data_IF_164885543186
#
_entry.id   IF_164885543186
#
_cell.length_a   1.000
_cell.length_b   1.000
_cell.length_c   1.000
_cell.angle_alpha   90.00
_cell.angle_beta   90.00
_cell.angle_gamma   90.00
#
_symmetry.space_group_name_H-M   'P 1'
#
loop_
_entity.id
_entity.type
_entity.pdbx_description
1 polymer ?
#
# COMPACT_ATOMS: atom_id res chain seq x y z
N UNK A 1 85.65 -41.99 25.20
CA UNK A 1 86.05 -40.17 25.67
C UNK A 1 84.95 -39.78 24.42
N UNK A 2 84.45 -39.25 25.30
CA UNK A 2 83.56 -37.76 24.21
C UNK A 2 84.19 -36.59 24.55
N UNK A 3 84.01 -35.95 23.67
CA UNK A 3 84.03 -34.44 23.48
C UNK A 3 83.05 -33.54 23.51
N UNK A 4 82.65 -32.90 24.74
CA UNK A 4 81.49 -32.23 24.73
C UNK A 4 81.48 -30.77 23.94
N UNK A 5 80.27 -30.44 22.78
CA UNK A 5 80.10 -29.59 22.20
C UNK A 5 79.52 -28.50 22.99
N UNK A 6 79.51 -27.09 23.45
CA UNK A 6 78.86 -25.92 23.80
C UNK A 6 78.37 -25.45 23.04
N UNK A 7 76.90 -25.65 22.98
CA UNK A 7 75.97 -25.10 22.04
C UNK A 7 75.62 -23.35 23.09
N UNK A 8 76.03 -22.34 21.75
CA UNK A 8 76.23 -20.66 22.06
C UNK A 8 74.51 -20.20 21.93
N UNK A 9 73.87 -20.12 22.76
CA UNK A 9 72.31 -19.91 22.38
C UNK A 9 72.74 -18.17 22.60
N UNK A 10 72.26 -17.82 21.13
CA UNK A 10 72.43 -16.27 21.07
C UNK A 10 70.88 -15.95 21.15
N UNK A 11 70.34 -15.16 22.53
CA UNK A 11 69.66 -14.38 22.93
C UNK A 11 68.95 -13.23 21.66
N UNK A 12 68.11 -13.01 21.45
CA UNK A 12 67.72 -12.23 19.77
C UNK A 12 66.66 -11.34 20.90
N UNK A 13 66.97 -10.17 21.55
CA UNK A 13 66.15 -9.18 22.32
C UNK A 13 65.36 -8.73 21.12
N UNK A 14 63.99 -9.31 20.65
CA UNK A 14 62.92 -8.40 19.88
C UNK A 14 62.66 -7.41 20.65
N UNK A 15 62.97 -6.18 20.33
CA UNK A 15 62.56 -5.06 20.41
C UNK A 15 61.26 -5.19 20.35
N UNK A 16 59.94 -4.24 20.62
CA UNK A 16 58.91 -3.63 20.01
C UNK A 16 58.94 -2.93 19.02
N UNK A 17 59.02 -2.99 17.75
CA UNK A 17 59.04 -2.12 17.04
C UNK A 17 57.56 -1.54 17.71
N UNK A 18 57.72 -0.03 18.35
CA UNK A 18 57.04 1.17 18.45
C UNK A 18 56.54 1.57 17.34
N UNK A 19 55.81 1.71 16.03
CA UNK A 19 55.55 2.55 15.06
C UNK A 19 55.24 3.60 15.97
N UNK A 20 55.76 4.74 15.73
CA UNK A 20 55.59 6.51 16.18
C UNK A 20 54.37 6.28 14.86
N UNK A 21 53.07 6.40 15.49
CA UNK A 21 51.95 6.48 14.94
C UNK A 21 52.06 8.40 14.43
N UNK A 22 52.42 8.29 12.64
CA UNK A 22 52.35 9.32 12.49
C UNK A 22 51.26 10.46 12.88
N UNK A 23 51.28 11.94 13.54
CA UNK A 23 50.59 12.61 13.41
C UNK A 23 50.43 13.65 13.18
N UNK A 24 49.34 14.43 12.71
CA UNK A 24 49.78 15.82 12.20
C UNK A 24 48.47 16.75 13.01
N UNK A 25 49.19 18.02 12.98
CA UNK A 25 48.77 19.30 14.15
C UNK A 25 48.09 20.25 13.21
N UNK A 26 47.01 19.73 12.58
CA UNK A 26 46.61 21.14 11.00
C UNK A 26 45.70 22.34 12.12
N UNK A 27 46.38 23.26 11.66
CA UNK A 27 45.83 24.83 12.31
C UNK A 27 44.20 24.93 11.57
N UNK A 28 43.78 24.52 10.91
CA UNK A 28 42.69 24.37 10.42
C UNK A 28 41.96 22.86 9.51
N UNK A 29 40.68 22.22 10.38
CA UNK A 29 39.79 21.71 9.63
C UNK A 29 39.32 22.39 8.51
N UNK A 30 38.96 21.98 7.19
CA UNK A 30 38.37 22.31 5.93
C UNK A 30 37.54 21.54 5.13
N UNK A 31 36.10 21.65 4.87
CA UNK A 31 35.35 21.07 4.10
C UNK A 31 35.42 21.66 2.94
N UNK A 32 36.03 20.83 1.68
CA UNK A 32 36.15 21.36 0.32
C UNK A 32 34.57 20.55 -0.33
N UNK A 33 33.27 20.99 -0.19
CA UNK A 33 32.19 20.60 -1.22
C UNK A 33 31.65 21.42 -1.74
N UNK A 34 30.56 20.90 -2.64
CA UNK A 34 29.92 22.20 -3.48
C UNK A 34 28.77 22.92 -2.24
N UNK A 35 28.22 24.17 -2.62
CA UNK A 35 27.60 24.96 -1.44
C UNK A 35 26.13 24.42 -1.45
N UNK A 36 25.86 23.02 -1.81
CA UNK A 36 24.68 22.49 -1.11
C UNK A 36 24.76 21.32 -0.24
N UNK A 37 26.45 21.32 0.00
CA UNK A 37 26.32 20.56 1.48
C UNK A 37 26.85 21.35 2.51
N UNK A 38 26.35 21.71 4.23
CA UNK A 38 26.74 21.97 5.08
C UNK A 38 27.51 21.45 5.52
N UNK A 39 28.78 22.63 5.22
CA UNK A 39 29.94 22.14 5.82
C UNK A 39 30.22 22.10 7.28
N UNK A 40 29.27 22.95 8.14
CA UNK A 40 29.70 22.40 9.92
C UNK A 40 28.79 21.26 10.55
N UNK A 41 27.96 21.10 9.16
CA UNK A 41 26.94 19.29 9.60
C UNK A 41 28.29 18.42 9.59
N UNK A 42 28.63 18.57 7.87
CA UNK A 42 29.33 17.70 7.62
C UNK A 42 30.84 17.68 9.11
N UNK A 43 31.15 18.66 9.42
CA UNK A 43 32.16 18.79 10.72
C UNK A 43 31.75 17.82 12.01
N UNK A 44 30.29 17.44 12.41
CA UNK A 44 29.72 17.03 13.10
C UNK A 44 29.66 15.73 13.06
N UNK A 45 29.29 15.21 11.91
CA UNK A 45 29.25 13.86 11.34
C UNK A 45 31.27 13.34 11.43
N UNK A 46 32.00 14.03 10.68
CA UNK A 46 33.24 13.69 10.84
C UNK A 46 33.42 13.43 12.30
N UNK A 47 32.92 14.32 13.56
CA UNK A 47 33.31 14.30 14.63
C UNK A 47 34.84 14.23 15.34
N UNK A 48 35.39 15.41 14.08
CA UNK A 48 36.79 15.40 14.31
C UNK A 48 37.58 16.22 15.64
N UNK A 49 37.87 16.07 16.91
CA UNK A 49 38.31 17.06 17.94
C UNK A 49 39.21 18.38 17.02
N UNK A 50 38.69 19.62 17.45
CA UNK A 50 39.48 20.81 17.21
C UNK A 50 40.65 20.98 17.73
N UNK A 51 41.58 21.84 17.22
CA UNK A 51 43.06 22.04 17.82
C UNK A 51 43.69 21.26 18.54
N UNK A 52 43.53 20.08 18.01
CA UNK A 52 44.41 18.76 19.04
C UNK A 52 45.17 17.95 17.63
N UNK A 53 46.45 17.22 17.98
CA UNK A 53 47.28 16.29 16.99
C UNK A 53 46.11 15.51 16.89
N UNK A 54 46.21 15.08 15.48
CA UNK A 54 45.75 13.95 14.60
C UNK A 54 46.08 12.99 14.01
N UNK A 55 45.68 11.76 14.70
CA UNK A 55 46.11 10.40 14.10
C UNK A 55 45.56 9.94 12.52
N UNK A 56 46.63 9.48 11.88
CA UNK A 56 46.05 9.57 10.96
C UNK A 56 44.78 7.87 11.01
N UNK A 57 44.62 7.09 11.61
CA UNK A 57 43.68 6.41 11.71
C UNK A 57 42.38 7.27 12.18
N UNK A 58 42.80 8.52 13.15
CA UNK A 58 41.86 9.53 13.49
C UNK A 58 41.10 9.99 12.27
N UNK A 59 41.64 10.34 11.46
CA UNK A 59 41.29 10.79 10.29
C UNK A 59 40.36 9.58 9.39
N UNK A 60 41.14 8.55 9.24
CA UNK A 60 40.35 7.82 8.22
C UNK A 60 39.28 7.37 9.30
N UNK A 61 38.98 7.35 9.86
CA UNK A 61 37.82 6.68 11.07
C UNK A 61 36.85 7.94 11.33
N UNK A 62 36.88 9.30 10.73
CA UNK A 62 36.69 10.47 10.26
C UNK A 62 35.81 10.54 9.14
N UNK A 63 36.45 10.13 8.04
CA UNK A 63 36.35 9.48 6.98
C UNK A 63 35.28 8.63 6.21
N UNK A 64 35.41 7.60 7.22
CA UNK A 64 34.65 6.51 6.95
C UNK A 64 33.14 6.64 7.79
N UNK A 65 33.15 7.61 8.52
CA UNK A 65 31.79 7.77 9.30
C UNK A 65 30.89 8.63 8.23
N UNK A 66 32.06 9.27 7.97
CA UNK A 66 30.97 10.47 6.77
C UNK A 66 30.67 9.00 5.32
N UNK A 67 31.54 8.40 4.77
CA UNK A 67 30.90 8.12 3.89
C UNK A 67 29.77 7.08 4.16
N UNK A 68 29.89 6.00 5.25
CA UNK A 68 29.10 5.43 5.93
C UNK A 68 27.34 5.71 5.86
N UNK A 69 27.57 7.20 6.49
CA UNK A 69 26.40 7.81 6.38
C UNK A 69 25.26 7.33 4.86
N UNK A 70 26.14 7.16 3.96
CA UNK A 70 25.14 7.01 2.56
C UNK A 70 25.19 8.37 1.81
N UNK A 71 25.41 9.58 2.09
CA UNK A 71 25.03 10.81 1.95
C UNK A 71 26.35 11.09 1.16
N UNK A 72 27.10 10.98 0.81
CA UNK A 72 28.72 11.10 0.12
C UNK A 72 28.66 10.13 -0.59
N UNK A 73 29.01 9.99 -1.99
CA UNK A 73 29.20 9.02 -3.44
C UNK A 73 30.87 9.05 -2.94
N UNK A 74 31.62 10.26 -2.87
CA UNK A 74 33.24 10.39 -2.44
C UNK A 74 33.59 10.66 -1.62
N UNK A 75 34.61 10.60 -0.71
CA UNK A 75 35.11 11.12 0.89
C UNK A 75 36.27 10.93 0.52
N UNK A 76 36.68 11.88 0.50
CA UNK A 76 38.89 12.30 0.54
C UNK A 76 39.43 12.82 1.23
N UNK A 77 40.22 13.02 1.60
CA UNK A 77 41.41 14.02 2.16
C UNK A 77 42.79 14.74 1.38
N UNK A 78 42.93 15.22 2.10
CA UNK A 78 44.67 16.09 1.92
C UNK A 78 45.13 16.57 3.12
N UNK A 79 46.34 16.46 3.76
CA UNK A 79 46.83 17.23 4.92
C UNK A 79 47.82 17.78 4.25
N UNK A 80 47.97 18.86 4.84
CA UNK A 80 49.52 20.06 4.34
C UNK A 80 49.87 20.75 5.58
N UNK A 81 50.90 21.54 5.74
CA UNK A 81 51.49 22.10 7.10
C UNK A 81 50.14 22.68 7.42
N UNK A 82 49.41 23.09 7.21
CA UNK A 82 48.09 24.36 7.29
C UNK A 82 47.37 23.53 7.93
N UNK A 83 46.28 23.15 7.05
CA UNK A 83 45.33 22.30 7.28
C UNK A 83 44.99 20.97 7.05
N UNK A 84 44.32 20.37 7.26
CA UNK A 84 43.07 18.98 7.04
C UNK A 84 42.34 19.64 5.92
N UNK A 85 42.37 19.36 4.69
CA UNK A 85 40.68 19.34 4.03
C UNK A 85 40.38 18.44 3.05
N UNK A 86 39.38 18.41 3.96
CA UNK A 86 38.02 16.72 3.69
C UNK A 86 37.35 17.44 2.33
N UNK A 87 37.48 16.39 1.37
CA UNK A 87 36.79 16.67 -0.08
C UNK A 87 35.56 15.48 -0.06
N UNK A 88 34.35 16.23 -0.10
CA UNK A 88 33.22 15.75 -0.26
C UNK A 88 32.31 15.56 -1.52
N UNK A 89 31.90 14.77 -2.47
CA UNK A 89 31.27 14.51 -3.11
C UNK A 89 29.54 13.96 -2.66
N UNK A 90 28.47 15.00 -2.95
CA UNK A 90 26.92 14.46 -2.38
C UNK A 90 27.05 13.56 -3.54
N UNK A 91 25.60 12.58 -2.46
CA UNK A 91 25.29 11.28 -3.54
C UNK A 91 24.31 12.22 -4.14
N UNK A 92 24.08 11.33 -5.35
CA UNK A 92 22.73 11.65 -6.56
C UNK A 92 21.66 12.13 -5.65
N UNK A 93 20.65 13.26 -6.24
CA UNK A 93 19.24 13.17 -5.36
C UNK A 93 18.19 11.85 -5.77
N UNK A 94 18.75 11.30 -6.81
CA UNK A 94 18.41 9.76 -7.01
C UNK A 94 18.22 8.73 -6.10
N UNK A 95 19.24 9.06 -5.24
CA UNK A 95 19.82 7.84 -4.08
C UNK A 95 19.56 8.12 -2.85
N UNK A 96 18.58 9.79 -2.58
CA UNK A 96 18.25 10.21 -1.38
C UNK A 96 16.42 9.81 -1.79
N UNK A 97 15.82 9.29 -0.55
CA UNK A 97 14.20 9.13 -1.03
C UNK A 97 13.69 10.19 0.60
N UNK A 98 12.26 10.60 0.38
CA UNK A 98 12.04 11.23 1.60
C UNK A 98 11.74 10.49 2.47
N UNK A 99 11.62 10.79 3.88
CA UNK A 99 11.61 9.94 4.75
C UNK A 99 9.73 10.15 5.10
N UNK A 100 9.05 8.99 5.84
CA UNK A 100 8.12 8.89 6.09
C UNK A 100 7.71 8.21 7.46
N UNK A 101 6.58 8.88 8.53
CA UNK A 101 6.28 8.01 9.65
C UNK A 101 5.22 7.76 9.78
N UNK A 102 4.89 6.37 9.64
CA UNK A 102 3.71 5.73 9.89
C UNK A 102 3.02 5.67 10.97
N UNK A 103 3.43 5.48 12.00
CA UNK A 103 2.41 5.69 13.05
C UNK A 103 3.36 6.44 14.87
N UNK A 104 3.88 7.66 14.43
CA UNK A 104 4.67 8.18 15.75
C UNK A 104 3.54 8.96 16.23
N UNK A 105 2.77 8.92 17.09
CA UNK A 105 1.23 9.42 17.11
C UNK A 105 1.72 10.09 18.37
N UNK A 106 2.96 10.58 19.25
CA UNK A 106 3.11 11.30 20.28
C UNK A 106 3.72 12.47 19.96
N UNK A 107 3.81 12.61 18.81
CA UNK A 107 4.16 14.10 18.09
C UNK A 107 3.22 14.49 16.77
N UNK A 108 3.34 15.65 16.45
CA UNK A 108 3.07 16.02 15.25
C UNK A 108 4.45 15.82 14.25
N UNK A 109 3.86 15.52 12.85
CA UNK A 109 4.78 15.15 11.84
C UNK A 109 6.38 16.09 11.97
N UNK A 110 6.18 17.76 11.97
CA UNK A 110 7.11 18.43 12.15
C UNK A 110 7.79 18.73 13.11
N UNK A 111 7.00 18.57 14.48
CA UNK A 111 7.66 18.41 15.77
C UNK A 111 8.86 17.25 15.70
N UNK A 112 8.17 15.97 15.10
CA UNK A 112 9.01 14.78 15.12
C UNK A 112 10.73 14.73 14.45
N UNK A 113 9.64 15.44 12.99
CA UNK A 113 11.28 15.73 11.96
C UNK A 113 12.23 16.82 12.04
N UNK A 114 11.60 18.18 13.29
CA UNK A 114 12.91 19.09 14.25
C UNK A 114 13.50 18.10 15.43
N UNK A 115 13.18 17.11 15.91
CA UNK A 115 13.61 16.61 17.19
C UNK A 115 15.02 15.72 15.96
N UNK A 116 14.23 14.90 15.44
CA UNK A 116 15.50 13.67 14.44
C UNK A 116 16.48 15.03 13.93
N UNK A 117 15.98 15.94 13.04
CA UNK A 117 17.41 16.90 12.58
C UNK A 117 18.30 16.95 13.77
N UNK A 118 17.89 17.82 15.14
CA UNK A 118 18.66 18.09 16.43
C UNK A 118 19.06 16.71 16.84
N UNK A 119 19.21 15.43 16.83
CA UNK A 119 19.33 14.01 17.05
C UNK A 119 20.51 13.64 16.06
N UNK A 120 19.75 13.67 14.79
CA UNK A 120 20.97 12.89 14.20
C UNK A 120 21.67 13.98 12.98
N UNK A 121 22.61 14.43 13.03
CA UNK A 121 23.56 14.74 11.86
C UNK A 121 23.38 14.27 10.48
N UNK A 122 22.85 14.93 9.75
CA UNK A 122 23.23 15.05 8.36
C UNK A 122 21.66 14.42 7.68
N UNK A 123 20.50 14.40 8.84
CA UNK A 123 19.30 13.71 8.49
C UNK A 123 18.58 15.56 8.25
N UNK A 124 17.86 15.71 6.83
CA UNK A 124 17.01 16.72 6.67
C UNK A 124 15.62 16.44 5.83
N UNK A 125 14.96 15.57 6.54
CA UNK A 125 13.42 14.75 5.86
C UNK A 125 13.85 13.69 4.72
N UNK A 126 15.05 13.38 4.30
CA UNK A 126 15.44 12.44 3.45
C UNK A 126 16.45 11.40 3.90
N UNK A 127 16.33 10.03 3.13
CA UNK A 127 17.26 8.86 3.66
C UNK A 127 17.72 8.21 2.82
N UNK A 128 19.17 7.99 2.42
CA UNK A 128 19.71 7.40 1.29
C UNK A 128 19.37 5.89 1.35
N UNK A 129 19.60 5.17 -0.16
CA UNK A 129 19.26 3.71 -0.21
C UNK A 129 20.31 3.12 0.26
N UNK A 130 21.23 3.30 0.91
CA UNK A 130 22.34 2.67 1.33
C UNK A 130 23.12 3.21 2.53
N UNK A 131 23.58 3.12 3.51
CA UNK A 131 24.32 3.58 4.64
C UNK A 131 23.68 3.40 5.74
N UNK A 132 24.51 3.90 6.67
CA UNK A 132 23.95 3.93 8.36
C UNK A 132 22.91 4.73 8.66
N UNK A 133 22.44 6.30 7.67
CA UNK A 133 21.78 7.25 8.34
C UNK A 133 20.71 6.83 9.11
N UNK A 134 20.31 5.88 8.34
CA UNK A 134 18.39 5.31 8.00
C UNK A 134 18.74 4.24 9.63
N UNK A 135 19.76 3.69 9.86
CA UNK A 135 19.50 3.13 11.09
C UNK A 135 19.80 4.48 12.32
N UNK A 136 20.64 5.09 12.25
CA UNK A 136 20.86 6.45 12.83
C UNK A 136 19.67 6.85 13.38
N UNK A 137 18.71 7.12 12.48
CA UNK A 137 17.38 7.53 12.30
C UNK A 137 16.84 6.92 13.50
N UNK A 138 16.45 5.31 13.12
CA UNK A 138 15.78 3.99 14.06
C UNK A 138 16.06 4.39 14.97
N UNK A 139 17.82 4.57 15.65
CA UNK A 139 17.93 4.35 16.69
C UNK A 139 17.82 6.04 17.47
N UNK A 140 17.83 7.35 17.17
CA UNK A 140 17.38 8.22 17.22
C UNK A 140 15.63 8.34 17.59
N UNK A 141 14.85 7.86 17.65
CA UNK A 141 13.28 7.46 16.95
C UNK A 141 12.71 6.42 18.36
N UNK A 142 13.69 5.06 18.54
CA UNK A 142 13.70 4.53 19.77
C UNK A 142 14.25 5.54 21.10
N UNK A 143 14.88 5.90 20.88
CA UNK A 143 15.95 7.02 22.27
C UNK A 143 14.31 8.35 22.24
N UNK A 144 13.37 8.55 21.36
CA UNK A 144 12.48 9.35 21.33
C UNK A 144 11.62 8.77 22.53
N UNK A 145 11.27 7.83 21.80
CA UNK A 145 10.25 6.63 22.28
C UNK A 145 10.15 6.57 23.81
N UNK A 146 11.72 6.29 23.81
CA UNK A 146 11.78 5.96 25.61
C UNK A 146 11.65 7.74 26.48
N UNK A 147 11.92 8.24 25.82
CA UNK A 147 11.77 9.16 26.48
C UNK A 147 10.24 9.33 27.02
N UNK A 148 8.91 9.16 25.89
CA UNK A 148 7.93 9.08 26.28
C UNK A 148 7.59 7.70 27.02
N UNK A 149 8.19 6.59 28.21
CA UNK A 149 7.92 5.75 28.46
C UNK A 149 7.39 4.22 27.11
N UNK A 150 8.32 4.57 26.69
CA UNK A 150 7.58 3.78 25.08
C UNK A 150 9.10 2.82 25.00
N UNK A 151 9.15 1.17 25.33
CA UNK A 151 10.07 0.43 24.57
C UNK A 151 9.52 -0.06 23.85
N UNK A 152 10.45 0.59 22.13
CA UNK A 152 9.71 0.50 21.17
C UNK A 152 11.16 -0.38 20.29
N UNK A 153 10.21 -0.87 18.96
CA UNK A 153 10.81 -1.62 17.64
C UNK A 153 10.82 -0.94 16.30
N UNK A 154 11.50 0.03 16.28
CA UNK A 154 11.44 0.62 14.62
C UNK A 154 11.92 0.24 13.46
N UNK A 155 11.26 -0.30 12.58
CA UNK A 155 11.74 -1.02 11.55
C UNK A 155 11.73 0.49 10.05
N UNK A 156 12.21 0.33 9.16
CA UNK A 156 12.45 0.86 7.75
C UNK A 156 12.36 0.03 6.51
N UNK A 157 11.14 0.55 6.20
CA UNK A 157 10.71 -0.13 4.58
C UNK A 157 10.75 1.17 3.16
N UNK A 158 11.64 0.72 2.47
CA UNK A 158 11.36 1.13 0.88
C UNK A 158 10.50 1.14 0.82
N UNK A 159 9.78 2.15 -0.14
CA UNK A 159 8.71 1.89 -1.25
C UNK A 159 7.05 1.74 -0.39
N UNK A 160 7.48 1.90 1.11
CA UNK A 160 6.04 1.49 1.74
C UNK A 160 4.47 2.89 1.39
N UNK A 161 4.60 3.66 1.71
CA UNK A 161 3.60 4.91 1.47
C UNK A 161 3.61 5.29 0.39
N UNK A 162 4.81 5.32 -0.32
CA UNK A 162 4.56 6.22 -1.82
C UNK A 162 5.83 5.60 -2.32
N UNK A 163 5.85 5.43 -3.87
CA UNK A 163 6.97 5.07 -4.90
C UNK A 163 8.15 6.08 -4.48
N UNK A 164 9.22 5.52 -4.43
CA UNK A 164 10.51 6.26 -3.88
C UNK A 164 10.55 6.95 -2.72
N UNK A 165 9.98 6.29 -1.70
CA UNK A 165 10.37 6.76 0.05
C UNK A 165 10.26 5.89 0.78
N UNK A 166 11.29 6.16 1.93
CA UNK A 166 11.46 5.08 3.19
C UNK A 166 10.32 5.47 3.89
N UNK A 167 9.77 4.64 4.72
CA UNK A 167 8.81 4.32 5.30
C UNK A 167 9.30 4.34 6.66
N UNK A 168 9.30 5.18 7.85
CA UNK A 168 9.81 4.39 8.98
C UNK A 168 8.48 4.12 10.12
N UNK A 169 8.11 2.97 10.97
CA UNK A 169 7.35 2.79 11.71
C UNK A 169 7.34 1.30 12.85
N UNK A 170 6.69 1.74 14.11
CA UNK A 170 6.89 1.50 15.11
C UNK A 170 6.06 0.15 15.06
N UNK A 171 7.09 -0.99 15.17
CA UNK A 171 6.44 -2.71 14.71
C UNK A 171 5.99 -3.42 16.10
N UNK A 172 6.76 -2.84 17.06
CA UNK A 172 5.88 -3.17 18.48
C UNK A 172 6.56 -1.98 19.82
N UNK A 173 5.72 -1.24 20.21
CA UNK A 173 4.45 -2.10 20.78
C UNK A 173 3.43 -1.83 19.42
N UNK A 174 2.36 -2.31 18.58
CA UNK A 174 1.34 -2.17 18.02
C UNK A 174 0.47 -0.43 18.56
N UNK A 175 0.14 -0.04 17.30
CA UNK A 175 -0.51 1.02 17.54
C UNK A 175 -1.72 0.97 17.05
N UNK A 176 -3.03 0.90 17.18
CA UNK A 176 -3.88 0.55 17.35
C UNK A 176 -5.14 1.43 17.11
N UNK A 177 -6.23 1.10 15.99
CA UNK A 177 -7.09 2.52 16.05
C UNK A 177 -7.71 2.36 17.50
N UNK A 178 -8.57 2.93 18.18
CA UNK A 178 -9.72 3.12 19.24
C UNK A 178 -11.06 3.47 18.41
N UNK A 179 -11.49 4.56 18.98
CA UNK A 179 -12.53 4.76 18.40
C UNK A 179 -12.77 5.98 17.53
N UNK A 180 -13.66 5.67 16.53
CA UNK A 180 -13.77 6.77 15.66
C UNK A 180 -14.65 7.81 15.92
N UNK A 181 -14.53 8.65 16.29
CA UNK A 181 -16.07 9.70 15.86
C UNK A 181 -15.89 10.58 14.74
N UNK A 182 -17.28 10.46 14.18
CA UNK A 182 -17.63 11.38 13.31
C UNK A 182 -18.93 12.50 13.52
N UNK A 183 -18.14 13.52 13.58
CA UNK A 183 -19.09 15.29 13.66
C UNK A 183 -19.68 15.17 12.64
N UNK A 184 -20.93 15.63 13.13
CA UNK A 184 -22.37 16.14 12.00
C UNK A 184 -22.81 14.90 11.20
N UNK A 185 -22.49 14.19 11.79
CA UNK A 185 -22.79 12.45 11.03
C UNK A 185 -24.92 12.78 11.02
N UNK A 186 -25.43 12.64 9.79
CA UNK A 186 -26.86 12.42 9.63
C UNK A 186 -27.15 10.98 10.47
N UNK A 187 -28.29 11.23 11.27
CA UNK A 187 -29.15 10.29 12.09
C UNK A 187 -29.10 8.84 10.84
N UNK A 188 -29.54 8.84 10.01
CA UNK A 188 -30.00 7.72 8.92
C UNK A 188 -29.25 7.21 8.59
N UNK A 189 -27.93 7.30 8.73
CA UNK A 189 -26.82 6.75 8.88
C UNK A 189 -25.71 5.75 9.56
N UNK A 190 -26.47 6.48 10.62
CA UNK A 190 -26.18 5.71 12.15
C UNK A 190 -25.14 4.55 12.39
N UNK A 191 -26.55 3.84 11.73
CA UNK A 191 -26.22 2.30 11.82
C UNK A 191 -25.18 1.88 11.04
N UNK A 192 -24.84 2.39 9.73
CA UNK A 192 -24.39 2.03 9.11
C UNK A 192 -22.34 2.41 9.24
N UNK A 193 -22.36 3.51 9.79
CA UNK A 193 -21.28 4.36 10.64
C UNK A 193 -20.44 3.52 11.62
N UNK A 194 -21.49 3.15 12.41
CA UNK A 194 -20.94 2.24 13.44
C UNK A 194 -20.74 1.33 13.24
N UNK A 195 -21.38 0.44 11.80
CA UNK A 195 -20.73 -0.83 11.74
C UNK A 195 -19.27 -0.45 10.92
N UNK A 196 -19.14 0.91 10.52
CA UNK A 196 -17.72 1.03 10.08
C UNK A 196 -16.75 1.26 10.95
N UNK A 197 -17.07 1.82 12.39
CA UNK A 197 -16.13 2.05 13.54
C UNK A 197 -15.83 0.79 13.84
N UNK A 198 -16.82 0.07 14.07
CA UNK A 198 -16.40 -1.22 14.60
C UNK A 198 -15.76 -2.39 13.67
N UNK A 199 -15.52 -1.99 12.22
CA UNK A 199 -14.58 -3.01 11.46
C UNK A 199 -13.40 -1.95 11.78
N UNK A 200 -13.20 -0.80 11.85
CA UNK A 200 -11.72 -0.27 11.84
C UNK A 200 -11.19 0.13 13.42
N UNK A 201 -11.97 -0.45 14.29
CA UNK A 201 -11.59 -0.32 16.08
C UNK A 201 -10.51 -2.07 15.74
N UNK A 202 -9.56 -1.52 16.72
CA UNK A 202 -8.37 -2.40 16.60
C UNK A 202 -7.64 -2.80 15.40
N UNK A 203 -8.01 -2.26 14.41
CA UNK A 203 -6.89 -2.23 13.06
C UNK A 203 -5.50 -1.38 13.48
N UNK A 204 -4.36 -2.02 12.27
CA UNK A 204 -2.80 -0.95 12.89
C UNK A 204 -3.35 0.03 11.79
N UNK A 205 -2.65 0.88 13.23
CA UNK A 205 -3.08 2.46 12.78
C UNK A 205 -1.94 3.29 12.19
N UNK A 206 -2.18 3.62 10.68
CA UNK A 206 -1.01 4.51 10.01
C UNK A 206 -1.36 5.80 9.65
N UNK A 207 -0.95 6.59 9.64
CA UNK A 207 -1.88 7.92 9.79
C UNK A 207 -2.32 8.23 8.29
N UNK A 208 -1.23 7.95 6.93
CA UNK A 208 -1.45 8.00 6.03
C UNK A 208 -2.85 7.33 5.75
N UNK A 209 -2.21 5.78 5.85
CA UNK A 209 -3.50 5.02 5.20
C UNK A 209 -4.64 5.08 5.89
N UNK A 210 -4.47 5.12 7.07
CA UNK A 210 -5.99 5.22 7.88
C UNK A 210 -6.50 6.50 7.49
N UNK A 211 -6.37 7.64 7.56
CA UNK A 211 -6.73 8.48 7.16
C UNK A 211 -7.74 8.61 5.53
N UNK A 212 -6.70 7.89 4.70
CA UNK A 212 -7.48 7.58 3.38
C UNK A 212 -8.34 6.79 3.53
N UNK A 213 -8.35 5.46 4.50
CA UNK A 213 -9.62 4.62 4.46
C UNK A 213 -10.97 5.19 5.06
N UNK A 214 -10.48 5.96 6.12
CA UNK A 214 -11.65 6.77 6.61
C UNK A 214 -12.42 7.55 5.98
N UNK A 215 -12.20 8.53 5.35
CA UNK A 215 -12.32 9.12 4.34
C UNK A 215 -13.23 8.24 3.37
N UNK A 216 -11.97 7.84 2.34
CA UNK A 216 -12.97 6.77 1.44
C UNK A 216 -13.91 6.46 1.77
N UNK A 217 -14.23 5.15 3.42
CA UNK A 217 -15.24 4.46 3.21
C UNK A 217 -16.58 5.39 4.04
N UNK A 218 -16.27 6.63 4.69
CA UNK A 218 -17.45 7.20 4.94
C UNK A 218 -17.90 8.13 4.01
N UNK A 219 -16.90 9.02 2.70
CA UNK A 219 -17.66 9.43 1.73
C UNK A 219 -18.04 8.19 0.87
N UNK A 220 -17.90 6.99 0.85
CA UNK A 220 -18.50 5.91 0.01
C UNK A 220 -20.15 5.63 0.42
N UNK A 221 -19.86 5.32 1.85
CA UNK A 221 -21.21 5.46 2.90
C UNK A 221 -22.07 6.55 2.26
N UNK A 222 -21.91 8.00 1.91
CA UNK A 222 -23.02 8.97 2.35
C UNK A 222 -22.74 8.87 0.39
N UNK A 223 -21.94 8.87 -0.28
CA UNK A 223 -22.66 8.73 -2.23
C UNK A 223 -23.22 7.63 -2.08
N UNK A 224 -22.95 6.69 -1.56
CA UNK A 224 -24.14 5.65 -1.45
C UNK A 224 -26.22 5.53 -1.26
N UNK A 225 -25.87 6.46 -0.23
CA UNK A 225 -26.91 7.42 -0.25
C UNK A 225 -27.53 8.55 -0.68
N UNK A 226 -26.68 9.21 -1.97
CA UNK A 226 -27.28 10.28 -2.64
C UNK A 226 -26.09 11.60 -2.03
N UNK A 227 -25.68 11.58 -1.04
CA UNK A 227 -25.13 12.66 -0.99
C UNK A 227 -23.73 12.76 -1.61
N UNK A 228 -23.79 13.27 -3.05
CA UNK A 228 -21.76 12.91 -3.92
C UNK A 228 -20.82 14.18 -3.82
N UNK A 229 -21.63 14.72 -3.27
CA UNK A 229 -20.59 16.30 -2.90
C UNK A 229 -20.01 15.78 -1.57
N UNK A 230 -20.24 15.15 -0.51
CA UNK A 230 -19.82 14.71 1.04
C UNK A 230 -17.97 15.21 0.92
N UNK A 231 -18.13 15.48 1.73
CA UNK A 231 -16.52 15.88 2.02
C UNK A 231 -16.53 15.42 3.58
N UNK A 232 -15.26 14.16 4.03
CA UNK A 232 -15.13 14.05 4.95
C UNK A 232 -13.74 14.78 5.51
N UNK A 233 -13.33 15.24 6.49
CA UNK A 233 -12.15 15.79 7.17
C UNK A 233 -11.05 14.97 7.42
N UNK A 234 -9.80 15.11 7.15
CA UNK A 234 -9.06 13.97 7.54
C UNK A 234 -8.64 13.83 9.01
N UNK A 235 -9.00 12.59 9.37
CA UNK A 235 -9.10 12.09 10.70
C UNK A 235 -8.14 13.10 11.66
N UNK A 236 -8.09 13.38 12.74
CA UNK A 236 -6.87 13.98 13.76
C UNK A 236 -6.93 13.18 14.92
N UNK A 237 -6.14 12.67 15.55
CA UNK A 237 -5.89 11.65 16.33
C UNK A 237 -5.50 11.69 17.99
N UNK A 238 -6.13 11.24 18.82
CA UNK A 238 -6.22 11.82 20.78
C UNK A 238 -4.64 11.17 20.86
N UNK A 239 -4.58 11.78 22.12
CA UNK A 239 -3.09 10.91 22.52
C UNK A 239 -2.82 9.76 22.94
N UNK A 240 -1.94 8.66 22.86
CA UNK A 240 -1.81 7.49 22.61
C UNK A 240 -2.59 6.80 23.85
N UNK A 241 -3.23 6.26 24.34
CA UNK A 241 -3.71 5.39 25.28
C UNK A 241 -3.33 3.83 25.55
N UNK A 242 -2.13 3.72 26.37
CA UNK A 242 -1.66 2.24 26.67
C UNK A 242 -2.74 0.95 27.22
N UNK A 243 -2.41 0.46 26.95
CA UNK A 243 -3.94 -1.08 26.60
C UNK A 243 -2.94 -2.15 26.46
N UNK A 244 -2.66 -2.47 27.94
CA UNK A 244 -1.39 -3.62 28.19
C UNK A 244 -0.73 -3.76 27.27
N UNK A 245 -0.68 -4.40 26.07
CA UNK A 245 0.52 -4.91 25.06
C UNK A 245 0.67 -3.71 23.66
N UNK A 246 -0.66 -2.59 23.50
CA UNK A 246 -0.75 -1.54 22.43
C UNK A 246 -0.88 -0.53 23.25
N UNK A 247 -0.59 0.84 21.99
CA UNK A 247 -1.30 1.64 22.02
C UNK A 247 -2.16 1.87 21.21
N UNK A 248 -3.18 2.47 21.58
CA UNK A 248 -5.16 2.57 21.19
C UNK A 248 -4.77 4.69 20.32
N UNK A 249 -5.44 4.89 19.65
CA UNK A 249 -5.58 5.95 19.46
C UNK A 249 -7.06 6.47 18.99
N UNK A 250 -7.73 7.26 19.23
CA UNK A 250 -9.11 7.57 19.18
C UNK A 250 -9.28 8.63 17.80
N UNK A 251 -9.83 7.90 16.96
CA UNK A 251 -9.96 9.50 15.61
C UNK A 251 -11.11 10.18 15.67
N UNK A 252 -10.86 11.34 15.23
CA UNK A 252 -11.88 12.46 14.96
C UNK A 252 -12.10 13.46 13.59
N UNK A 253 -13.05 12.77 12.71
CA UNK A 253 -13.62 13.21 11.85
C UNK A 253 -14.79 13.77 11.38
N UNK A 254 -14.84 15.19 10.90
CA UNK A 254 -16.21 15.97 10.14
C UNK A 254 -16.32 15.75 9.02
N UNK A 255 -17.74 15.70 9.33
CA UNK A 255 -18.20 15.08 7.83
C UNK A 255 -19.55 16.25 7.53
N UNK A 256 -19.46 16.67 5.96
CA UNK A 256 -19.77 17.27 5.62
C UNK A 256 -20.94 16.56 3.97
N UNK A 257 -21.79 16.53 4.06
CA UNK A 257 -22.85 16.16 3.36
C UNK A 257 -22.84 16.29 2.21
N UNK A 258 -23.00 17.55 2.08
CA UNK A 258 -23.90 18.17 0.91
C UNK A 258 -25.53 18.10 0.62
N UNK A 259 -26.03 18.35 -0.54
CA UNK A 259 -27.05 17.42 -0.73
C UNK A 259 -27.54 16.71 -1.56
N UNK A 260 -28.53 15.85 -1.14
CA UNK A 260 -29.02 14.73 -1.84
C UNK A 260 -29.26 15.05 -3.49
N UNK A 261 -28.93 13.99 -4.08
CA UNK A 261 -28.72 14.09 -5.73
C UNK A 261 -29.50 12.59 -6.06
N UNK A 262 -30.65 13.44 -7.30
CA UNK A 262 -31.57 12.44 -7.87
C UNK A 262 -31.58 12.16 -9.12
N UNK A 263 -31.75 11.05 -9.71
CA UNK A 263 -31.90 10.81 -10.92
C UNK A 263 -33.07 11.61 -11.88
N UNK A 264 -32.01 12.67 -13.01
CA UNK A 264 -33.35 13.02 -13.60
C UNK A 264 -33.39 12.31 -15.19
N UNK A 265 -32.34 11.84 -15.94
CA UNK A 265 -32.82 10.93 -16.53
C UNK A 265 -31.94 9.59 -16.64
N UNK A 266 -32.50 8.57 -17.36
CA UNK A 266 -32.10 7.71 -18.15
C UNK A 266 -31.75 7.24 -19.35
N UNK A 267 -30.68 7.28 -20.31
CA UNK A 267 -30.61 7.60 -21.04
C UNK A 267 -30.18 5.86 -22.22
N UNK A 268 -30.86 5.01 -22.54
CA UNK A 268 -29.83 3.93 -23.43
C UNK A 268 -29.68 3.58 -24.78
N UNK A 269 -28.43 3.69 -25.27
CA UNK A 269 -28.26 3.56 -26.53
C UNK A 269 -28.03 2.42 -26.69
N UNK A 270 -29.18 1.30 -26.66
CA UNK A 270 -28.97 -0.19 -26.89
C UNK A 270 -28.68 -0.53 -28.42
N UNK A 271 -27.49 -1.28 -28.40
CA UNK A 271 -26.92 -2.24 -29.26
C UNK A 271 -27.83 -3.51 -29.16
N UNK A 272 -28.69 -4.28 -30.49
CA UNK A 272 -28.88 -5.89 -30.77
C UNK A 272 -27.80 -6.86 -30.59
N UNK A 273 -28.02 -7.83 -29.71
CA UNK A 273 -29.75 -8.30 -29.70
C UNK A 273 -30.36 -7.70 -28.31
N UNK A 274 -29.83 -7.00 -27.56
CA UNK A 274 -30.67 -6.91 -26.40
C UNK A 274 -31.63 -5.41 -26.36
N UNK A 275 -32.64 -5.53 -26.37
CA UNK A 275 -33.19 -4.11 -26.26
C UNK A 275 -33.47 -2.94 -25.29
N UNK A 276 -33.45 -1.75 -26.02
CA UNK A 276 -33.62 -0.77 -24.92
C UNK A 276 -34.42 -1.42 -23.67
N UNK A 277 -35.55 -1.72 -23.95
CA UNK A 277 -36.85 -2.26 -22.54
C UNK A 277 -36.04 -3.34 -21.48
N UNK A 278 -35.26 -4.15 -22.05
CA UNK A 278 -34.85 -4.95 -21.34
C UNK A 278 -33.63 -4.28 -20.86
N UNK A 279 -32.87 -3.39 -21.41
CA UNK A 279 -31.74 -2.90 -20.51
C UNK A 279 -32.16 -1.93 -19.61
N UNK A 280 -33.57 -1.35 -19.33
CA UNK A 280 -34.19 -0.70 -18.52
C UNK A 280 -34.54 -1.30 -17.61
N UNK A 281 -35.02 -2.03 -17.75
CA UNK A 281 -35.51 -3.04 -16.69
C UNK A 281 -34.48 -3.76 -16.11
N UNK A 282 -33.22 -3.84 -16.85
CA UNK A 282 -31.81 -4.52 -15.97
C UNK A 282 -31.57 -3.37 -15.11
N UNK A 283 -31.43 -2.26 -15.62
CA UNK A 283 -30.41 -1.25 -15.18
C UNK A 283 -31.38 -0.93 -13.40
N UNK A 284 -33.10 -1.13 -13.59
CA UNK A 284 -33.59 -0.73 -12.61
C UNK A 284 -33.40 0.73 -11.84
N UNK A 285 -33.01 1.65 -12.53
CA UNK A 285 -32.92 3.12 -12.38
C UNK A 285 -33.86 3.90 -13.00
N UNK A 286 -34.99 4.73 -12.10
CA UNK A 286 -35.73 5.54 -12.86
C UNK A 286 -35.49 7.50 -12.29
N UNK A 287 -35.94 7.86 -13.03
CA UNK A 287 -36.32 9.08 -12.33
C UNK A 287 -36.59 9.73 -11.02
N UNK A 288 -35.98 10.25 -10.44
CA UNK A 288 -36.77 10.53 -9.15
C UNK A 288 -35.62 9.76 -8.29
N UNK A 289 -35.25 8.48 -8.66
CA UNK A 289 -34.61 7.35 -7.45
C UNK A 289 -33.40 8.48 -7.05
N UNK A 290 -32.88 8.17 -5.63
CA UNK A 290 -31.82 8.83 -4.92
C UNK A 290 -30.02 7.76 -5.94
N UNK A 291 -30.05 8.97 -6.70
CA UNK A 291 -28.11 8.94 -7.34
C UNK A 291 -27.60 7.71 -6.44
N UNK A 292 -27.05 6.69 -6.89
CA UNK A 292 -26.17 5.88 -5.92
C UNK A 292 -25.28 5.46 -7.06
N UNK A 293 -23.77 5.45 -6.28
CA UNK A 293 -23.19 4.94 -7.31
C UNK A 293 -22.99 2.84 -6.98
N UNK A 294 -23.56 3.22 -5.75
CA UNK A 294 -23.78 1.55 -6.05
C UNK A 294 -24.92 1.06 -7.02
N UNK A 295 -26.06 1.40 -6.67
CA UNK A 295 -26.82 1.09 -7.89
C UNK A 295 -26.55 1.58 -9.03
N UNK A 296 -25.80 2.77 -10.02
CA UNK A 296 -25.03 2.67 -10.82
C UNK A 296 -24.32 1.42 -11.40
N UNK A 297 -23.33 0.99 -10.40
CA UNK A 297 -22.47 -0.91 -10.65
C UNK A 297 -23.30 -1.69 -10.67
N UNK A 298 -24.70 -1.63 -9.80
CA UNK A 298 -25.75 -2.78 -9.92
C UNK A 298 -26.08 -2.65 -11.51
N UNK A 299 -26.76 -1.42 -11.62
CA UNK A 299 -27.35 -1.71 -12.94
C UNK A 299 -26.45 -1.94 -14.27
N UNK A 300 -25.19 -1.56 -14.20
CA UNK A 300 -23.77 -1.94 -15.00
C UNK A 300 -23.93 -3.33 -14.92
N UNK A 301 -23.97 -4.09 -13.93
CA UNK A 301 -23.48 -5.78 -14.00
C UNK A 301 -24.67 -6.49 -14.63
N UNK A 302 -25.77 -6.03 -14.33
CA UNK A 302 -27.66 -6.38 -14.79
C UNK A 302 -27.19 -6.39 -16.05
N UNK A 303 -27.29 -5.20 -16.44
CA UNK A 303 -26.77 -4.82 -18.04
C UNK A 303 -25.68 -5.67 -19.13
N UNK A 304 -24.95 -6.06 -18.38
CA UNK A 304 -23.76 -6.73 -18.70
C UNK A 304 -24.81 -8.37 -18.61
N UNK A 305 -25.23 -8.72 -17.54
CA UNK A 305 -25.94 -9.99 -17.47
C UNK A 305 -26.92 -9.70 -18.91
N UNK A 306 -27.49 -9.22 -19.08
CA UNK A 306 -28.87 -9.17 -20.38
C UNK A 306 -28.28 -9.98 -21.48
N UNK A 307 -26.56 -8.85 -21.84
CA UNK A 307 -25.98 -9.28 -22.83
C UNK A 307 -25.50 -11.06 -23.08
N UNK A 308 -24.86 -11.30 -21.74
CA UNK A 308 -24.09 -12.07 -21.65
C UNK A 308 -24.91 -13.52 -21.65
N UNK A 309 -26.56 -13.27 -21.71
CA UNK A 309 -27.63 -14.37 -21.57
C UNK A 309 -28.00 -14.11 -22.72
N UNK A 310 -27.53 -13.47 -23.55
CA UNK A 310 -27.41 -13.84 -24.83
C UNK A 310 -26.38 -14.44 -26.07
N UNK A 311 -25.40 -14.52 -25.17
CA UNK A 311 -24.31 -14.94 -25.78
C UNK A 311 -22.80 -13.72 -25.41
N UNK A 312 -23.18 -12.81 -25.78
CA UNK A 312 -22.31 -11.76 -25.64
C UNK A 312 -21.38 -11.43 -24.10
N UNK A 313 -21.04 -12.40 -23.76
CA UNK A 313 -19.63 -12.37 -22.78
C UNK A 313 -18.65 -11.15 -22.45
N UNK A 314 -18.03 -10.93 -23.99
CA UNK A 314 -17.31 -9.78 -23.48
C UNK A 314 -17.88 -8.08 -23.79
N UNK A 315 -19.57 -8.09 -23.52
CA UNK A 315 -20.35 -7.04 -23.84
C UNK A 315 -19.92 -5.49 -22.76
N UNK A 316 -19.40 -4.73 -22.77
CA UNK A 316 -18.82 -2.93 -22.25
C UNK A 316 -19.73 -2.72 -22.02
N UNK A 317 -20.38 -1.55 -20.75
CA UNK A 317 -21.39 -1.39 -20.43
C UNK A 317 -20.57 0.37 -20.37
N UNK A 318 -20.34 1.76 -21.15
CA UNK A 318 -20.12 2.61 -20.64
C UNK A 318 -21.63 3.09 -19.99
N UNK A 319 -21.02 3.78 -18.96
CA UNK A 319 -21.83 5.34 -18.33
C UNK A 319 -20.86 6.82 -18.30
N UNK A 320 -21.88 7.63 -19.07
CA UNK A 320 -21.30 8.62 -18.85
C UNK A 320 -22.36 9.43 -18.12
N UNK A 321 -21.53 9.97 -16.81
CA UNK A 321 -22.35 10.76 -15.76
C UNK A 321 -22.35 12.29 -16.01
N UNK A 322 -23.78 13.20 -16.06
CA UNK A 322 -23.92 14.74 -16.00
C UNK A 322 -24.41 14.69 -14.74
N UNK A 323 -23.78 15.36 -13.86
CA UNK A 323 -23.76 16.37 -12.54
C UNK A 323 -24.37 17.18 -12.65
N UNK A 324 -25.46 17.70 -12.09
CA UNK A 324 -25.63 19.33 -12.11
C UNK A 324 -26.00 19.90 -10.55
N UNK A 325 -25.21 20.09 -10.25
CA UNK A 325 -24.83 20.72 -8.45
C UNK A 325 -25.99 21.70 -8.76
N UNK A 326 -26.64 22.90 -9.62
CA UNK A 326 -28.07 23.89 -9.25
C UNK A 326 -29.40 23.17 -8.61
N UNK A 327 -29.32 22.09 -9.77
CA UNK A 327 -31.01 20.93 -9.49
C UNK A 327 -30.53 19.84 -8.76
N UNK A 328 -29.15 19.59 -8.29
CA UNK A 328 -28.77 18.09 -7.33
C UNK A 328 -29.74 16.73 -7.90
N UNK A 329 -29.17 16.54 -9.53
CA UNK A 329 -29.69 16.11 -10.55
C UNK A 329 -28.37 15.36 -11.34
N UNK A 330 -28.63 14.07 -11.33
CA UNK A 330 -27.84 13.33 -12.66
C UNK A 330 -28.50 12.70 -13.40
N UNK A 331 -27.97 13.29 -14.65
CA UNK A 331 -28.39 12.40 -16.06
C UNK A 331 -26.95 11.26 -16.42
N UNK A 332 -27.87 10.42 -16.73
CA UNK A 332 -27.13 8.77 -17.24
C UNK A 332 -27.09 8.62 -18.40
N UNK A 333 -26.14 8.29 -19.29
CA UNK A 333 -26.54 8.13 -20.54
C UNK A 333 -25.32 6.71 -20.57
N UNK A 334 -25.86 5.61 -21.51
CA UNK A 334 -25.21 4.39 -21.43
C UNK A 334 -24.82 4.09 -23.01
N UNK A 335 -23.79 4.00 -23.73
CA UNK A 335 -23.47 3.08 -24.62
C UNK A 335 -23.06 1.71 -24.54
N UNK A 336 -23.25 0.86 -25.53
CA UNK A 336 -23.30 -0.51 -25.21
C UNK A 336 -21.95 -0.99 -26.04
N UNK A 337 -21.08 -1.84 -26.17
CA UNK A 337 -20.79 -2.58 -27.46
C UNK A 337 -20.89 -3.61 -26.96
N UNK A 338 -21.98 -4.35 -27.31
CA UNK A 338 -21.90 -6.17 -27.13
C UNK A 338 -20.94 -7.08 -27.70
N UNK A 339 -19.55 -6.60 -28.30
CA UNK A 339 -18.73 -7.65 -28.77
C UNK A 339 -18.81 -8.90 -29.72
N UNK A 340 -18.49 -9.77 -29.26
CA UNK A 340 -18.58 -11.00 -30.21
C UNK A 340 -19.50 -12.50 -29.33
N UNK A 341 -20.30 -12.74 -30.15
CA UNK A 341 -20.97 -13.79 -29.73
C UNK A 341 -20.28 -15.14 -29.57
N UNK A 342 -20.40 -15.91 -28.44
CA UNK A 342 -19.83 -16.89 -27.57
C UNK A 342 -20.56 -18.10 -28.25
N UNK A 343 -20.00 -19.67 -28.59
CA UNK A 343 -20.22 -20.45 -28.43
C UNK A 343 -19.93 -21.61 -27.42
N UNK A 344 -21.00 -22.44 -27.06
CA UNK A 344 -20.79 -23.80 -26.07
C UNK A 344 -19.56 -24.58 -26.94
N UNK A 345 -18.36 -24.84 -26.20
CA UNK A 345 -17.01 -25.85 -26.28
C UNK A 345 -17.31 -27.16 -25.94
N UNK A 346 -17.39 -26.99 -24.42
CA UNK A 346 -17.59 -28.46 -23.82
C UNK A 346 -18.27 -27.82 -22.51
N UNK A 347 -18.38 -28.64 -21.83
CA UNK A 347 -18.56 -28.95 -20.42
C UNK A 347 -17.88 -29.77 -19.47
N UNK A 348 -17.27 -29.43 -18.46
CA UNK A 348 -16.06 -30.40 -17.85
C UNK A 348 -17.22 -31.02 -16.37
N UNK A 349 -17.49 -32.42 -16.91
CA UNK A 349 -18.14 -33.14 -15.33
C UNK A 349 -17.36 -33.70 -14.27
N UNK A 350 -15.87 -33.59 -14.40
CA UNK A 350 -15.07 -34.22 -13.21
C UNK A 350 -15.44 -33.68 -11.74
N UNK A 351 -16.43 -32.86 -11.49
CA UNK A 351 -16.79 -32.73 -10.20
C UNK A 351 -17.81 -33.82 -9.82
N UNK A 352 -18.28 -34.72 -10.19
CA UNK A 352 -19.08 -35.48 -10.11
C UNK A 352 -18.53 -37.23 -10.27
N UNK A 353 -19.51 -37.77 -9.63
CA UNK A 353 -18.66 -39.23 -9.59
C UNK A 353 -19.35 -39.91 -10.87
N UNK A 354 -18.92 -41.07 -11.07
CA UNK A 354 -18.62 -41.41 -12.36
C UNK A 354 -19.86 -42.04 -13.37
N UNK A 355 -20.86 -42.41 -12.46
CA UNK A 355 -22.35 -42.85 -12.32
C UNK A 355 -23.04 -41.86 -12.52
N UNK A 356 -22.81 -40.93 -11.80
CA UNK A 356 -23.39 -39.64 -12.07
C UNK A 356 -23.24 -38.42 -13.12
N UNK A 357 -21.75 -38.61 -13.69
CA UNK A 357 -21.20 -38.41 -14.90
C UNK A 357 -21.81 -39.02 -16.63
N UNK A 358 -22.37 -40.17 -15.88
CA UNK A 358 -22.68 -41.39 -17.14
C UNK A 358 -24.37 -40.53 -17.75
N UNK A 359 -25.39 -40.55 -16.26
CA UNK A 359 -26.43 -40.20 -15.55
C UNK A 359 -26.44 -38.51 -16.58
N UNK A 360 -26.02 -37.43 -16.24
CA UNK A 360 -25.77 -36.37 -16.75
C UNK A 360 -25.55 -36.30 -18.26
N UNK A 361 -24.59 -37.10 -18.88
CA UNK A 361 -24.76 -37.39 -20.63
C UNK A 361 -25.46 -37.57 -20.90
N UNK A 362 -26.59 -38.60 -20.77
CA UNK A 362 -27.67 -38.98 -20.73
C UNK A 362 -28.56 -38.10 -21.34
N UNK A 363 -28.90 -36.90 -19.89
CA UNK A 363 -29.61 -36.42 -19.94
C UNK A 363 -29.48 -35.26 -20.54
N UNK A 364 -28.16 -33.91 -21.05
CA UNK A 364 -27.76 -32.80 -21.53
C UNK A 364 -26.85 -33.38 -22.64
N UNK A 365 -27.75 -33.53 -24.06
CA UNK A 365 -27.84 -33.70 -25.31
C UNK A 365 -27.45 -32.68 -26.27
N UNK A 366 -27.29 -31.16 -25.68
CA UNK A 366 -26.64 -30.08 -26.34
C UNK A 366 -25.27 -30.21 -27.13
N UNK A 367 -25.24 -30.25 -28.39
CA UNK A 367 -24.37 -30.16 -28.93
C UNK A 367 -23.26 -29.00 -28.84
N UNK A 368 -21.72 -28.92 -29.26
CA UNK A 368 -20.92 -27.70 -28.92
C UNK A 368 -20.85 -27.07 -30.52
N UNK A 369 -20.58 -26.00 -30.04
CA UNK A 369 -21.26 -25.21 -31.39
C UNK A 369 -22.35 -23.82 -31.35
N UNK A 370 -23.41 -24.38 -30.39
CA UNK A 370 -24.63 -23.95 -30.28
C UNK A 370 -23.98 -22.43 -29.59
N UNK A 371 -24.96 -21.23 -29.69
CA UNK A 371 -24.26 -19.86 -28.61
C UNK A 371 -24.71 -19.98 -27.14
N UNK A 372 -23.74 -19.80 -26.50
CA UNK A 372 -23.76 -20.11 -25.13
C UNK A 372 -24.54 -19.02 -24.69
N UNK A 373 -25.56 -18.78 -24.54
CA UNK A 373 -26.95 -18.03 -24.13
C UNK A 373 -27.59 -19.07 -22.57
N UNK A 374 -28.64 -18.29 -22.34
CA UNK A 374 -29.37 -18.28 -20.99
C UNK A 374 -30.29 -20.16 -21.61
N UNK A 375 -30.89 -19.98 -22.63
CA UNK A 375 -31.12 -21.65 -22.87
C UNK A 375 -30.19 -22.44 -22.74
N UNK A 376 -28.86 -22.81 -22.98
CA UNK A 376 -27.81 -23.52 -22.59
C UNK A 376 -28.17 -23.55 -21.47
N UNK A 377 -27.91 -22.67 -20.05
CA UNK A 377 -27.86 -22.53 -18.76
C UNK A 377 -28.66 -23.72 -17.94
N UNK A 378 -29.93 -23.00 -18.82
CA UNK A 378 -31.32 -23.80 -18.20
C UNK A 378 -31.21 -25.38 -18.67
N UNK A 379 -30.87 -25.40 -20.19
CA UNK A 379 -31.06 -27.44 -20.17
C UNK A 379 -29.60 -27.79 -19.17
N UNK A 380 -28.27 -27.22 -18.65
CA UNK A 380 -27.73 -27.74 -18.08
C UNK A 380 -28.58 -28.02 -16.73
N UNK A 381 -28.86 -26.74 -15.96
CA UNK A 381 -30.04 -26.84 -14.86
C UNK A 381 -30.62 -28.06 -14.56
N UNK A 382 -31.25 -27.91 -16.24
CA UNK A 382 -32.39 -29.34 -16.13
C UNK A 382 -32.11 -30.81 -15.93
N UNK A 383 -30.73 -30.66 -16.74
CA UNK A 383 -30.05 -31.98 -16.89
C UNK A 383 -29.67 -32.31 -14.87
N UNK A 384 -29.04 -31.30 -14.79
CA UNK A 384 -28.58 -31.65 -12.91
C UNK A 384 -29.79 -31.62 -12.20
N UNK A 385 -30.71 -31.07 -12.29
CA UNK A 385 -31.96 -31.43 -11.42
C UNK A 385 -32.14 -33.20 -11.37
N UNK A 386 -32.23 -33.22 -13.01
CA UNK A 386 -32.63 -35.15 -13.04
C UNK A 386 -32.04 -35.93 -12.20
N UNK A 387 -30.86 -35.75 -11.66
CA UNK A 387 -30.15 -36.15 -11.58
C UNK A 387 -30.29 -36.68 -9.87
N UNK A 388 -30.72 -35.59 -9.42
CA UNK A 388 -31.33 -35.26 -7.46
C UNK A 388 -30.07 -35.21 -7.04
N UNK A 389 -28.78 -34.53 -6.77
CA UNK A 389 -28.01 -34.90 -6.32
C UNK A 389 -28.46 -34.23 -4.90
N UNK A 390 -27.52 -35.03 -3.76
CA UNK A 390 -27.70 -34.42 -2.69
C UNK A 390 -26.92 -33.23 -2.39
N UNK A 391 -26.23 -32.59 -2.69
CA UNK A 391 -25.46 -31.57 -2.71
C UNK A 391 -25.69 -30.88 -3.88
N UNK A 392 -25.04 -29.06 -3.78
CA UNK A 392 -25.48 -28.06 -4.56
C UNK A 392 -24.26 -27.94 -5.43
N UNK A 393 -24.54 -28.29 -6.97
CA UNK A 393 -23.75 -28.04 -7.74
C UNK A 393 -23.49 -26.68 -8.47
N UNK A 394 -22.31 -25.88 -8.37
CA UNK A 394 -22.51 -24.60 -9.06
C UNK A 394 -21.91 -24.31 -10.47
N UNK A 395 -21.98 -24.02 -11.54
CA UNK A 395 -21.72 -23.40 -12.67
C UNK A 395 -20.95 -22.44 -12.82
N UNK A 396 -19.24 -22.55 -13.38
CA UNK A 396 -18.18 -22.09 -13.74
C UNK A 396 -18.51 -21.98 -15.04
N UNK A 397 -18.23 -20.91 -15.53
CA UNK A 397 -18.20 -20.27 -16.94
C UNK A 397 -16.93 -19.94 -17.53
N UNK A 398 -15.98 -20.35 -18.21
CA UNK A 398 -14.64 -20.09 -18.65
C UNK A 398 -14.93 -19.79 -19.86
N UNK A 399 -14.71 -18.32 -20.73
CA UNK A 399 -14.71 -18.14 -21.73
C UNK A 399 -13.38 -18.03 -21.96
N UNK A 400 -13.27 -18.40 -23.63
CA UNK A 400 -11.80 -18.30 -24.29
C UNK A 400 -11.80 -17.11 -25.12
N UNK A 401 -11.51 -15.56 -25.03
CA UNK A 401 -11.46 -14.44 -25.98
C UNK A 401 -10.71 -14.85 -27.25
N UNK A 402 -10.14 -15.97 -27.70
CA UNK A 402 -9.74 -16.41 -29.10
C UNK A 402 -10.15 -16.89 -29.76
N UNK A 403 -10.77 -18.00 -29.07
CA UNK A 403 -11.77 -18.76 -30.24
C UNK A 403 -13.23 -18.40 -30.00
N UNK A 404 -13.87 -17.26 -29.01
CA UNK A 404 -15.20 -17.00 -29.48
C UNK A 404 -16.14 -17.87 -28.29
N UNK A 405 -15.38 -19.41 -27.84
CA UNK A 405 -16.33 -20.38 -27.27
C UNK A 405 -16.06 -19.99 -25.53
N UNK A 406 -17.33 -21.11 -24.96
CA UNK A 406 -17.07 -21.25 -23.38
C UNK A 406 -17.11 -22.50 -22.96
N UNK A 407 -16.14 -23.18 -22.21
CA UNK A 407 -16.51 -24.33 -21.29
C UNK A 407 -16.94 -24.03 -20.20
N UNK A 408 -17.97 -24.99 -20.22
CA UNK A 408 -18.72 -25.06 -18.87
C UNK A 408 -17.83 -26.13 -17.63
N UNK A 409 -17.88 -25.23 -16.66
CA UNK A 409 -16.95 -26.17 -15.66
C UNK A 409 -18.23 -26.77 -14.37
N UNK A 410 -18.76 -27.87 -13.85
CA UNK A 410 -19.15 -27.89 -12.51
C UNK A 410 -18.18 -28.00 -11.59
N UNK A 411 -19.02 -27.26 -10.50
CA UNK A 411 -18.14 -27.71 -9.20
C UNK A 411 -19.12 -27.69 -8.19
N UNK A 412 -18.69 -28.70 -7.18
CA UNK A 412 -19.54 -28.71 -6.03
C UNK A 412 -18.81 -28.23 -4.82
N UNK A 413 -19.60 -27.71 -4.07
CA UNK A 413 -19.58 -27.20 -2.53
C UNK A 413 -18.76 -28.62 -1.42
N UNK A 414 -18.87 -29.54 -1.89
CA UNK A 414 -17.77 -30.17 -0.92
C UNK A 414 -16.39 -30.58 -2.14
N UNK A 415 -15.42 -29.80 -1.33
CA UNK A 415 -14.07 -30.35 -1.02
C UNK A 415 -13.40 -29.31 -0.13
N UNK A 416 -12.86 -30.97 1.07
CA UNK A 416 -12.54 -30.13 1.96
C UNK A 416 -11.54 -29.89 1.57
N UNK A 417 -10.37 -28.71 2.45
CA UNK A 417 -9.20 -28.29 1.62
C UNK A 417 -8.23 -29.63 2.58
N UNK A 418 -7.33 -29.69 1.42
CA UNK A 418 -6.12 -30.80 1.85
C UNK A 418 -4.93 -29.54 1.83
#
# INVERSE_FOLDING_TARGET
MRPISRALSALILLAPLTTLAQTYTPKAIRINAPSTVDTAEALRIAALPANSPLTKQQIETALQRLADTGLFADVGYTVNSDALVIKLTPSASSQLQPAHFANFVWWQPADLESLLEAAVPGYHGQLPLAGTLTDQVKAALVSLLHTKGVDATVDAHENGFAADSVTLSIVSPSIVIGDLQLQNSLPALLPQLKTLQHRLQGQDFDVAETSRAVQESVNDLYRNAGYLDVNTSAPTHSAPRKDLLTYAVDLTSTVTPGDVYHVSSLQLHAQPPVSEADLAKAANIKPGDIASPAAQRLATSEMKLAYANQGYFDAKVLFTVHQNSTSHTIDYTCDFVPGDVYHFASIDTSALALDQQAAFARAFTVAPGIVADAHLLAAIQQALQSLKLGFPVRLGMVPDPSTHTVKIVLKTSASPAH
#
